data_IF_265599574098
#
_entry.id   IF_265599574098
#
_cell.length_a   1.000
_cell.length_b   1.000
_cell.length_c   1.000
_cell.angle_alpha   90.00
_cell.angle_beta   90.00
_cell.angle_gamma   90.00
#
_symmetry.space_group_name_H-M   'P 1'
#
loop_
_entity.id
_entity.type
_entity.pdbx_description
1 polymer ?
#
# COMPACT_ATOMS: atom_id res chain seq x y z
N UNK A 21 -2.97 -26.94 6.86
CA UNK A 21 -3.11 -27.80 5.62
C UNK A 21 -1.78 -27.80 4.83
N UNK A 22 -1.39 -28.92 4.22
CA UNK A 22 -0.18 -28.93 3.35
C UNK A 22 -0.46 -28.55 1.87
N UNK A 23 0.62 -28.32 1.11
CA UNK A 23 0.51 -27.88 -0.29
C UNK A 23 -0.27 -28.91 -1.18
N UNK A 24 0.03 -30.20 -1.07
CA UNK A 24 -0.70 -31.24 -1.83
C UNK A 24 -2.22 -31.21 -1.66
N UNK A 25 -2.67 -31.09 -0.41
CA UNK A 25 -4.12 -31.05 -0.08
C UNK A 25 -4.85 -29.84 -0.64
N UNK A 26 -4.22 -28.70 -0.46
CA UNK A 26 -4.85 -27.46 -0.88
C UNK A 26 -4.84 -27.27 -2.41
N UNK A 27 -3.82 -27.77 -3.12
CA UNK A 27 -3.83 -27.75 -4.60
C UNK A 27 -4.86 -28.69 -5.18
N UNK A 28 -5.04 -29.85 -4.54
CA UNK A 28 -6.13 -30.77 -4.86
C UNK A 28 -7.50 -30.10 -4.68
N UNK A 29 -7.70 -29.45 -3.53
CA UNK A 29 -8.97 -28.79 -3.22
C UNK A 29 -9.26 -27.65 -4.22
N UNK A 30 -8.26 -26.79 -4.50
CA UNK A 30 -8.40 -25.74 -5.54
C UNK A 30 -8.68 -26.35 -6.92
N UNK A 31 -7.92 -27.37 -7.30
CA UNK A 31 -8.10 -28.03 -8.60
C UNK A 31 -9.49 -28.65 -8.75
N UNK A 32 -10.04 -29.16 -7.64
CA UNK A 32 -11.40 -29.72 -7.65
C UNK A 32 -12.48 -28.63 -7.70
N UNK A 33 -12.09 -27.36 -7.57
CA UNK A 33 -13.02 -26.23 -7.63
C UNK A 33 -13.48 -25.65 -6.29
N UNK A 34 -12.89 -26.09 -5.18
CA UNK A 34 -13.25 -25.57 -3.86
C UNK A 34 -12.63 -24.19 -3.70
N UNK A 35 -13.39 -23.23 -3.16
CA UNK A 35 -12.92 -21.83 -3.02
C UNK A 35 -13.04 -21.18 -1.63
N UNK A 36 -13.85 -21.77 -0.74
CA UNK A 36 -13.98 -21.21 0.61
C UNK A 36 -13.00 -21.84 1.59
N UNK A 37 -11.92 -21.09 1.88
CA UNK A 37 -10.88 -21.48 2.84
C UNK A 37 -10.71 -20.45 3.98
N UNK A 38 -11.80 -19.82 4.39
CA UNK A 38 -11.72 -18.73 5.39
C UNK A 38 -11.23 -19.20 6.79
N UNK A 39 -10.37 -18.39 7.43
CA UNK A 39 -9.76 -18.67 8.75
C UNK A 39 -8.68 -19.75 8.77
N UNK A 40 -8.27 -20.27 7.61
CA UNK A 40 -7.30 -21.38 7.60
C UNK A 40 -5.89 -20.91 8.05
N UNK A 41 -5.24 -21.72 8.89
CA UNK A 41 -3.88 -21.43 9.37
C UNK A 41 -2.83 -22.02 8.43
N UNK A 42 -2.11 -21.11 7.75
CA UNK A 42 -1.09 -21.46 6.74
C UNK A 42 0.28 -20.81 7.00
N UNK A 43 0.57 -20.59 8.27
CA UNK A 43 1.78 -19.88 8.72
C UNK A 43 3.13 -20.42 8.10
N UNK A 44 4.04 -19.54 7.65
CA UNK A 44 5.42 -19.92 7.16
C UNK A 44 5.51 -20.73 5.83
N UNK A 45 4.38 -20.91 5.13
CA UNK A 45 4.32 -21.77 3.92
C UNK A 45 5.16 -21.23 2.70
N UNK A 46 5.73 -22.15 1.92
CA UNK A 46 6.49 -21.82 0.69
C UNK A 46 5.63 -22.10 -0.59
N UNK A 47 5.15 -21.02 -1.23
CA UNK A 47 4.25 -21.09 -2.43
C UNK A 47 4.66 -20.16 -3.60
N UNK A 48 5.95 -20.07 -3.89
CA UNK A 48 6.43 -19.10 -4.90
C UNK A 48 5.78 -19.41 -6.26
N UNK A 49 5.30 -18.37 -6.93
CA UNK A 49 4.69 -18.46 -8.28
C UNK A 49 3.33 -19.19 -8.29
N UNK A 50 2.68 -19.32 -7.13
CA UNK A 50 1.36 -19.99 -7.01
C UNK A 50 0.17 -19.16 -7.58
N UNK A 51 -0.89 -19.81 -8.10
CA UNK A 51 -2.06 -19.11 -8.72
C UNK A 51 -3.44 -19.55 -8.18
N UNK A 52 -4.05 -18.67 -7.39
CA UNK A 52 -5.22 -19.00 -6.54
C UNK A 52 -6.32 -17.91 -6.58
N UNK A 53 -6.64 -17.54 -7.81
CA UNK A 53 -7.52 -16.43 -8.08
C UNK A 53 -8.95 -16.70 -7.58
N UNK A 54 -9.60 -15.63 -7.11
CA UNK A 54 -10.97 -15.71 -6.62
C UNK A 54 -11.14 -16.48 -5.32
N UNK A 55 -10.06 -16.70 -4.57
CA UNK A 55 -10.13 -17.49 -3.32
C UNK A 55 -10.74 -16.73 -2.09
N UNK A 56 -11.56 -17.38 -1.25
CA UNK A 56 -11.98 -16.77 0.05
C UNK A 56 -11.06 -17.20 1.19
N UNK A 57 -10.17 -16.29 1.59
CA UNK A 57 -9.19 -16.50 2.69
C UNK A 57 -9.31 -15.49 3.82
N UNK A 58 -10.53 -15.01 4.01
CA UNK A 58 -10.79 -14.05 5.07
C UNK A 58 -10.32 -14.58 6.46
N UNK A 59 -9.66 -13.72 7.25
CA UNK A 59 -9.15 -14.07 8.61
C UNK A 59 -8.09 -15.19 8.67
N UNK A 60 -7.47 -15.50 7.54
CA UNK A 60 -6.47 -16.55 7.48
C UNK A 60 -5.14 -16.17 8.19
N UNK A 61 -4.43 -17.14 8.78
CA UNK A 61 -3.08 -16.89 9.36
C UNK A 61 -1.92 -17.26 8.41
N UNK A 62 -1.26 -16.21 7.89
CA UNK A 62 -0.17 -16.35 6.90
C UNK A 62 1.15 -15.66 7.32
N UNK A 63 1.38 -15.61 8.63
CA UNK A 63 2.60 -14.98 9.16
C UNK A 63 3.89 -15.52 8.51
N UNK A 64 4.76 -14.62 8.04
CA UNK A 64 6.11 -14.96 7.50
C UNK A 64 6.11 -15.96 6.34
N UNK A 65 5.02 -16.01 5.59
CA UNK A 65 4.90 -16.86 4.39
C UNK A 65 5.72 -16.39 3.13
N UNK A 66 6.26 -17.30 2.30
CA UNK A 66 6.88 -16.93 0.97
C UNK A 66 5.95 -17.10 -0.27
N UNK A 67 5.40 -15.96 -0.70
CA UNK A 67 4.48 -15.88 -1.87
C UNK A 67 4.96 -15.04 -3.06
N UNK A 68 6.28 -15.05 -3.24
CA UNK A 68 6.92 -14.28 -4.30
C UNK A 68 6.30 -14.59 -5.71
N UNK A 69 5.89 -13.53 -6.42
CA UNK A 69 5.31 -13.60 -7.79
C UNK A 69 4.00 -14.43 -7.89
N UNK A 70 3.24 -14.57 -6.81
CA UNK A 70 1.96 -15.32 -6.85
C UNK A 70 0.75 -14.58 -7.54
N UNK A 71 -0.15 -15.28 -8.27
CA UNK A 71 -1.41 -14.64 -8.85
C UNK A 71 -2.66 -14.86 -7.99
N UNK A 72 -3.06 -13.81 -7.29
CA UNK A 72 -4.20 -13.85 -6.34
C UNK A 72 -5.36 -12.90 -6.69
N UNK A 73 -5.49 -12.62 -7.98
CA UNK A 73 -6.50 -11.69 -8.48
C UNK A 73 -7.92 -11.99 -7.96
N UNK A 74 -8.56 -10.95 -7.41
CA UNK A 74 -9.92 -11.00 -6.83
C UNK A 74 -10.10 -11.92 -5.62
N UNK A 75 -9.03 -12.17 -4.87
CA UNK A 75 -9.17 -12.87 -3.57
C UNK A 75 -9.84 -12.03 -2.44
N UNK A 76 -10.53 -12.69 -1.50
CA UNK A 76 -11.04 -12.04 -0.26
C UNK A 76 -10.15 -12.42 0.93
N UNK A 77 -9.36 -11.44 1.38
CA UNK A 77 -8.39 -11.59 2.49
C UNK A 77 -8.63 -10.61 3.63
N UNK A 78 -9.89 -10.21 3.78
CA UNK A 78 -10.22 -9.25 4.81
C UNK A 78 -9.75 -9.76 6.19
N UNK A 79 -9.14 -8.86 6.95
CA UNK A 79 -8.67 -9.17 8.29
C UNK A 79 -7.62 -10.32 8.36
N UNK A 80 -6.96 -10.66 7.26
CA UNK A 80 -5.98 -11.78 7.29
C UNK A 80 -4.61 -11.39 7.92
N UNK A 81 -3.94 -12.33 8.58
CA UNK A 81 -2.64 -12.05 9.20
C UNK A 81 -1.53 -12.36 8.22
N UNK A 82 -0.89 -11.30 7.72
CA UNK A 82 0.18 -11.41 6.69
C UNK A 82 1.53 -10.78 7.13
N UNK A 83 1.76 -10.79 8.43
CA UNK A 83 2.90 -10.07 9.01
C UNK A 83 4.26 -10.67 8.58
N UNK A 84 5.18 -9.82 8.11
CA UNK A 84 6.49 -10.27 7.56
C UNK A 84 6.41 -11.29 6.43
N UNK A 85 5.30 -11.30 5.69
CA UNK A 85 5.18 -12.20 4.54
C UNK A 85 5.96 -11.66 3.32
N UNK A 86 6.59 -12.53 2.52
CA UNK A 86 7.26 -12.12 1.27
C UNK A 86 6.28 -12.20 0.09
N UNK A 87 5.90 -11.03 -0.42
CA UNK A 87 4.92 -10.90 -1.52
C UNK A 87 5.46 -10.17 -2.75
N UNK A 88 6.78 -10.26 -2.93
CA UNK A 88 7.47 -9.53 -4.01
C UNK A 88 6.91 -9.88 -5.42
N UNK A 89 6.39 -8.88 -6.14
CA UNK A 89 5.86 -9.08 -7.51
C UNK A 89 4.54 -9.83 -7.64
N UNK A 90 3.87 -10.05 -6.52
CA UNK A 90 2.59 -10.76 -6.51
C UNK A 90 1.42 -9.94 -7.15
N UNK A 91 0.43 -10.62 -7.75
CA UNK A 91 -0.78 -9.97 -8.34
C UNK A 91 -2.02 -10.03 -7.44
N UNK A 92 -2.50 -8.86 -7.01
CA UNK A 92 -3.69 -8.74 -6.14
C UNK A 92 -4.77 -7.78 -6.64
N UNK A 93 -4.97 -7.76 -7.95
CA UNK A 93 -5.95 -6.84 -8.53
C UNK A 93 -7.37 -7.09 -8.00
N UNK A 94 -8.02 -6.01 -7.56
CA UNK A 94 -9.39 -6.03 -7.04
C UNK A 94 -9.63 -7.00 -5.87
N UNK A 95 -8.57 -7.23 -5.10
CA UNK A 95 -8.63 -8.04 -3.88
C UNK A 95 -9.29 -7.30 -2.67
N UNK A 96 -10.00 -8.01 -1.79
CA UNK A 96 -10.46 -7.40 -0.50
C UNK A 96 -9.46 -7.67 0.62
N UNK A 97 -8.76 -6.61 1.02
CA UNK A 97 -7.79 -6.67 2.13
C UNK A 97 -8.14 -5.72 3.27
N UNK A 98 -9.43 -5.43 3.44
CA UNK A 98 -9.80 -4.51 4.50
C UNK A 98 -9.35 -5.03 5.89
N UNK A 99 -8.74 -4.14 6.65
CA UNK A 99 -8.19 -4.43 7.98
C UNK A 99 -7.16 -5.59 8.05
N UNK A 100 -6.49 -5.88 6.94
CA UNK A 100 -5.51 -6.98 6.91
C UNK A 100 -4.17 -6.61 7.57
N UNK A 101 -3.55 -7.54 8.30
CA UNK A 101 -2.29 -7.25 9.01
C UNK A 101 -1.12 -7.52 8.09
N UNK A 102 -0.49 -6.45 7.61
CA UNK A 102 0.66 -6.54 6.69
C UNK A 102 1.97 -5.96 7.22
N UNK A 103 2.08 -5.88 8.54
CA UNK A 103 3.23 -5.25 9.15
C UNK A 103 4.53 -5.94 8.71
N UNK A 104 5.43 -5.14 8.15
CA UNK A 104 6.75 -5.63 7.78
C UNK A 104 6.80 -6.54 6.58
N UNK A 105 5.70 -6.64 5.83
CA UNK A 105 5.64 -7.51 4.65
C UNK A 105 6.46 -6.92 3.47
N UNK A 106 7.12 -7.78 2.68
CA UNK A 106 7.93 -7.37 1.50
C UNK A 106 7.08 -7.43 0.21
N UNK A 107 6.55 -6.27 -0.20
CA UNK A 107 5.70 -6.17 -1.41
C UNK A 107 6.34 -5.45 -2.60
N UNK A 108 7.66 -5.51 -2.68
CA UNK A 108 8.37 -4.80 -3.74
C UNK A 108 7.83 -5.24 -5.12
N UNK A 109 7.37 -4.28 -5.91
CA UNK A 109 6.88 -4.53 -7.28
C UNK A 109 5.51 -5.18 -7.46
N UNK A 110 4.75 -5.35 -6.38
CA UNK A 110 3.47 -6.07 -6.47
C UNK A 110 2.34 -5.26 -7.15
N UNK A 111 1.40 -5.94 -7.83
CA UNK A 111 0.23 -5.26 -8.50
C UNK A 111 -1.10 -5.35 -7.72
N UNK A 112 -1.39 -4.26 -7.00
CA UNK A 112 -2.61 -4.16 -6.17
C UNK A 112 -3.70 -3.24 -6.71
N UNK A 113 -3.67 -3.04 -8.02
CA UNK A 113 -4.62 -2.15 -8.70
C UNK A 113 -6.11 -2.40 -8.32
N UNK A 114 -6.80 -1.37 -7.85
CA UNK A 114 -8.24 -1.45 -7.55
C UNK A 114 -8.63 -2.26 -6.33
N UNK A 115 -7.65 -2.62 -5.51
CA UNK A 115 -7.90 -3.42 -4.30
C UNK A 115 -8.59 -2.60 -3.18
N UNK A 116 -9.41 -3.24 -2.33
CA UNK A 116 -9.97 -2.61 -1.11
C UNK A 116 -9.02 -2.85 0.08
N UNK A 117 -8.34 -1.79 0.51
CA UNK A 117 -7.38 -1.86 1.62
C UNK A 117 -7.73 -0.96 2.79
N UNK A 118 -9.01 -0.66 2.97
CA UNK A 118 -9.38 0.29 4.01
C UNK A 118 -9.09 -0.29 5.40
N UNK A 119 -8.60 0.56 6.29
CA UNK A 119 -8.31 0.20 7.69
C UNK A 119 -7.10 -0.79 7.80
N UNK A 120 -6.38 -1.04 6.71
CA UNK A 120 -5.34 -2.09 6.70
C UNK A 120 -4.07 -1.67 7.41
N UNK A 121 -3.39 -2.62 8.06
CA UNK A 121 -2.14 -2.35 8.80
C UNK A 121 -0.88 -2.63 7.98
N UNK A 122 -0.28 -1.53 7.54
CA UNK A 122 0.86 -1.54 6.62
C UNK A 122 2.12 -0.92 7.21
N UNK A 123 2.19 -0.94 8.54
CA UNK A 123 3.29 -0.32 9.23
C UNK A 123 4.59 -1.03 8.85
N UNK A 124 5.64 -0.26 8.58
CA UNK A 124 6.95 -0.80 8.23
C UNK A 124 7.01 -1.67 6.97
N UNK A 125 5.99 -1.62 6.11
CA UNK A 125 5.95 -2.51 4.93
C UNK A 125 6.89 -2.02 3.79
N UNK A 126 7.42 -2.95 2.98
CA UNK A 126 8.30 -2.60 1.83
C UNK A 126 7.49 -2.55 0.53
N UNK A 127 7.16 -1.33 0.12
CA UNK A 127 6.27 -1.07 -1.02
C UNK A 127 7.00 -0.34 -2.13
N UNK A 128 8.31 -0.29 -2.00
CA UNK A 128 9.14 0.42 -2.93
C UNK A 128 10.55 0.28 -2.41
N UNK A 129 11.31 -0.61 -3.04
CA UNK A 129 12.67 -0.93 -2.59
C UNK A 129 13.74 -0.21 -3.47
N UNK A 130 14.76 0.37 -2.82
CA UNK A 130 15.99 0.90 -3.49
C UNK A 130 17.31 0.36 -2.87
N UNK A 131 17.17 -0.73 -2.11
CA UNK A 131 18.25 -1.51 -1.45
C UNK A 131 19.61 -1.67 -2.20
N UNK A 132 19.55 -2.03 -3.48
CA UNK A 132 20.73 -2.22 -4.36
C UNK A 132 21.00 -1.03 -5.31
N UNK A 133 20.30 0.09 -5.11
CA UNK A 133 20.31 1.23 -6.04
C UNK A 133 19.08 1.38 -6.95
N UNK A 134 18.45 0.26 -7.35
CA UNK A 134 17.35 0.25 -8.37
C UNK A 134 15.92 0.21 -7.76
N UNK A 135 14.99 0.97 -8.35
CA UNK A 135 13.62 1.10 -7.83
C UNK A 135 12.66 -0.04 -8.23
N UNK A 136 12.06 -0.66 -7.21
CA UNK A 136 11.06 -1.74 -7.35
C UNK A 136 9.80 -1.25 -6.64
N UNK A 137 9.11 -0.34 -7.30
CA UNK A 137 7.91 0.31 -6.74
C UNK A 137 6.64 -0.51 -6.90
N UNK A 138 5.84 -0.61 -5.86
CA UNK A 138 4.57 -1.35 -5.94
C UNK A 138 3.44 -0.53 -6.64
N UNK A 139 2.51 -1.22 -7.32
CA UNK A 139 1.40 -0.55 -8.07
C UNK A 139 0.07 -0.55 -7.31
N UNK A 140 -0.35 0.65 -6.91
CA UNK A 140 -1.58 0.86 -6.10
C UNK A 140 -2.63 1.77 -6.73
N UNK A 141 -2.61 1.82 -8.05
CA UNK A 141 -3.48 2.72 -8.77
C UNK A 141 -4.96 2.44 -8.42
N UNK A 142 -5.72 3.50 -8.14
CA UNK A 142 -7.17 3.42 -7.83
C UNK A 142 -7.55 2.51 -6.65
N UNK A 143 -6.62 2.27 -5.73
CA UNK A 143 -6.90 1.43 -4.56
C UNK A 143 -7.65 2.20 -3.46
N UNK A 144 -8.50 1.52 -2.67
CA UNK A 144 -9.16 2.14 -1.50
C UNK A 144 -8.30 1.94 -0.25
N UNK A 145 -7.70 3.03 0.24
CA UNK A 145 -6.89 3.02 1.47
C UNK A 145 -7.46 3.91 2.58
N UNK A 146 -8.78 4.09 2.58
CA UNK A 146 -9.41 4.88 3.62
C UNK A 146 -9.00 4.41 5.02
N UNK A 147 -8.48 5.34 5.82
CA UNK A 147 -8.13 5.09 7.23
C UNK A 147 -7.04 4.01 7.43
N UNK A 148 -6.26 3.71 6.39
CA UNK A 148 -5.23 2.65 6.48
C UNK A 148 -4.01 3.12 7.26
N UNK A 149 -3.35 2.22 7.99
CA UNK A 149 -2.17 2.57 8.82
C UNK A 149 -0.84 2.22 8.12
N UNK A 150 -0.18 3.23 7.56
CA UNK A 150 1.07 3.02 6.80
C UNK A 150 2.32 3.56 7.46
N UNK A 151 2.26 3.77 8.77
CA UNK A 151 3.35 4.43 9.47
C UNK A 151 4.69 3.72 9.23
N UNK A 152 5.69 4.47 8.77
CA UNK A 152 7.05 3.94 8.62
C UNK A 152 7.30 3.08 7.41
N UNK A 153 6.30 2.93 6.55
CA UNK A 153 6.45 2.10 5.35
C UNK A 153 7.46 2.70 4.33
N UNK A 154 8.13 1.85 3.56
CA UNK A 154 9.08 2.28 2.51
C UNK A 154 8.42 2.22 1.14
N UNK A 155 8.18 3.38 0.54
CA UNK A 155 7.47 3.45 -0.76
C UNK A 155 8.30 4.12 -1.85
N UNK A 156 9.58 3.76 -1.92
CA UNK A 156 10.48 4.38 -2.87
C UNK A 156 10.02 4.01 -4.30
N UNK A 157 9.57 5.02 -5.05
CA UNK A 157 9.17 4.84 -6.44
C UNK A 157 7.84 4.16 -6.67
N UNK A 158 7.04 4.03 -5.63
CA UNK A 158 5.72 3.43 -5.76
C UNK A 158 4.74 4.30 -6.57
N UNK A 159 3.73 3.67 -7.17
CA UNK A 159 2.76 4.38 -8.01
C UNK A 159 1.38 4.22 -7.46
N UNK A 160 0.78 5.35 -7.05
CA UNK A 160 -0.53 5.38 -6.37
C UNK A 160 -1.56 6.30 -7.02
N UNK A 161 -1.49 6.39 -8.34
CA UNK A 161 -2.30 7.33 -9.09
C UNK A 161 -3.80 7.06 -8.85
N UNK A 162 -4.51 8.09 -8.40
CA UNK A 162 -5.97 8.00 -8.19
C UNK A 162 -6.43 7.21 -6.98
N UNK A 163 -5.51 6.82 -6.10
CA UNK A 163 -5.89 6.03 -4.92
C UNK A 163 -6.66 6.87 -3.88
N UNK A 164 -7.56 6.25 -3.12
CA UNK A 164 -8.28 6.91 -2.00
C UNK A 164 -7.56 6.71 -0.67
N UNK A 165 -6.88 7.76 -0.21
CA UNK A 165 -6.16 7.75 1.07
C UNK A 165 -6.79 8.63 2.12
N UNK A 166 -8.10 8.86 1.99
CA UNK A 166 -8.86 9.60 2.98
C UNK A 166 -8.51 9.10 4.39
N UNK A 167 -7.93 9.97 5.20
CA UNK A 167 -7.65 9.62 6.59
C UNK A 167 -6.53 8.65 6.86
N UNK A 168 -5.70 8.36 5.86
CA UNK A 168 -4.62 7.38 6.05
C UNK A 168 -3.45 7.89 6.92
N UNK A 169 -2.85 7.00 7.70
CA UNK A 169 -1.71 7.32 8.56
C UNK A 169 -0.39 7.04 7.84
N UNK A 170 0.35 8.11 7.53
CA UNK A 170 1.64 8.02 6.80
C UNK A 170 2.86 8.54 7.58
N UNK A 171 2.75 8.50 8.90
CA UNK A 171 3.79 9.03 9.77
C UNK A 171 5.17 8.44 9.45
N UNK A 172 6.16 9.29 9.17
CA UNK A 172 7.54 8.86 8.94
C UNK A 172 7.72 7.83 7.80
N UNK A 173 6.79 7.82 6.85
CA UNK A 173 6.89 6.92 5.69
C UNK A 173 7.88 7.45 4.64
N UNK A 174 8.50 6.57 3.85
CA UNK A 174 9.40 7.00 2.77
C UNK A 174 8.69 7.06 1.42
N UNK A 175 8.42 8.27 0.94
CA UNK A 175 7.73 8.49 -0.35
C UNK A 175 8.65 9.09 -1.42
N UNK A 176 9.94 8.86 -1.27
CA UNK A 176 10.91 9.41 -2.21
C UNK A 176 10.60 8.92 -3.65
N UNK A 177 10.49 9.84 -4.62
CA UNK A 177 10.14 9.51 -6.03
C UNK A 177 8.81 8.78 -6.28
N UNK A 178 7.91 8.80 -5.32
CA UNK A 178 6.64 8.10 -5.47
C UNK A 178 5.64 8.94 -6.32
N UNK A 179 4.82 8.29 -7.15
CA UNK A 179 3.75 9.02 -7.90
C UNK A 179 2.36 8.97 -7.25
N UNK A 180 1.88 10.14 -6.82
CA UNK A 180 0.59 10.29 -6.13
C UNK A 180 -0.37 11.21 -6.87
N UNK A 181 -0.31 11.14 -8.19
CA UNK A 181 -1.07 12.07 -9.01
C UNK A 181 -2.55 11.75 -8.85
N UNK A 182 -3.37 12.79 -8.79
CA UNK A 182 -4.83 12.66 -8.65
C UNK A 182 -5.29 11.82 -7.46
N UNK A 183 -4.45 11.63 -6.46
CA UNK A 183 -4.79 10.77 -5.31
C UNK A 183 -5.56 11.56 -4.26
N UNK A 184 -6.50 10.92 -3.57
CA UNK A 184 -7.27 11.54 -2.49
C UNK A 184 -6.55 11.37 -1.15
N UNK A 185 -5.96 12.47 -0.70
CA UNK A 185 -5.18 12.51 0.53
C UNK A 185 -5.85 13.31 1.63
N UNK A 186 -7.16 13.50 1.51
CA UNK A 186 -7.87 14.28 2.51
C UNK A 186 -7.74 13.66 3.88
N UNK A 187 -7.30 14.47 4.84
CA UNK A 187 -7.20 14.05 6.23
C UNK A 187 -6.07 13.04 6.48
N UNK A 188 -5.18 12.82 5.51
CA UNK A 188 -4.05 11.91 5.73
C UNK A 188 -2.97 12.56 6.60
N UNK A 189 -2.30 11.79 7.46
CA UNK A 189 -1.25 12.34 8.33
C UNK A 189 0.13 11.98 7.75
N UNK A 190 0.86 12.98 7.25
CA UNK A 190 2.18 12.78 6.65
C UNK A 190 3.32 13.34 7.49
N UNK A 191 3.09 13.52 8.79
CA UNK A 191 4.14 14.07 9.64
C UNK A 191 5.42 13.20 9.60
N UNK A 192 6.57 13.82 9.32
CA UNK A 192 7.85 13.13 9.20
C UNK A 192 8.11 12.36 7.91
N UNK A 193 7.16 12.36 6.98
CA UNK A 193 7.28 11.52 5.78
C UNK A 193 8.32 12.07 4.80
N UNK A 194 9.15 11.21 4.22
CA UNK A 194 10.15 11.65 3.25
C UNK A 194 9.44 11.83 1.91
N UNK A 195 9.57 12.99 1.27
CA UNK A 195 8.82 13.29 0.03
C UNK A 195 9.68 13.82 -1.10
N UNK A 196 10.99 13.59 -1.01
CA UNK A 196 11.93 14.14 -1.98
C UNK A 196 11.63 13.51 -3.35
N UNK A 197 11.31 14.36 -4.34
CA UNK A 197 10.93 13.89 -5.67
C UNK A 197 9.53 13.32 -5.83
N UNK A 198 8.69 13.49 -4.82
CA UNK A 198 7.31 12.98 -4.92
C UNK A 198 6.50 13.78 -5.96
N UNK A 199 5.55 13.11 -6.61
CA UNK A 199 4.80 13.68 -7.74
C UNK A 199 3.31 13.68 -7.43
N UNK A 200 2.80 14.85 -7.05
CA UNK A 200 1.46 14.98 -6.47
C UNK A 200 0.54 15.80 -7.32
N UNK A 201 0.80 15.86 -8.61
CA UNK A 201 -0.03 16.68 -9.46
C UNK A 201 -1.49 16.26 -9.31
N UNK A 202 -2.37 17.24 -9.14
CA UNK A 202 -3.83 17.04 -9.06
C UNK A 202 -4.35 16.29 -7.85
N UNK A 203 -3.50 16.09 -6.85
CA UNK A 203 -3.88 15.32 -5.68
C UNK A 203 -4.72 16.19 -4.80
N UNK A 204 -5.68 15.57 -4.11
CA UNK A 204 -6.55 16.25 -3.16
C UNK A 204 -5.95 16.16 -1.76
N UNK A 205 -5.37 17.26 -1.34
CA UNK A 205 -4.61 17.34 -0.11
C UNK A 205 -5.38 17.97 1.03
N UNK A 206 -6.62 18.36 0.77
CA UNK A 206 -7.39 19.16 1.72
C UNK A 206 -7.50 18.41 3.06
N UNK A 207 -6.93 19.01 4.10
CA UNK A 207 -7.08 18.52 5.45
C UNK A 207 -5.96 17.61 5.86
N UNK A 208 -5.01 17.35 4.96
CA UNK A 208 -3.88 16.49 5.30
C UNK A 208 -2.87 17.23 6.17
N UNK A 209 -2.14 16.48 7.00
CA UNK A 209 -1.17 17.06 7.94
C UNK A 209 0.21 16.88 7.36
N UNK A 210 0.94 17.97 7.11
CA UNK A 210 2.22 17.88 6.40
C UNK A 210 3.29 18.77 6.96
N UNK A 211 4.53 18.39 6.66
CA UNK A 211 5.66 19.24 6.96
C UNK A 211 5.93 20.20 5.81
N UNK A 212 6.43 21.40 6.13
CA UNK A 212 6.74 22.38 5.10
C UNK A 212 7.64 21.89 3.97
N UNK A 213 8.55 20.98 4.28
CA UNK A 213 9.44 20.44 3.26
C UNK A 213 8.71 19.90 2.04
N UNK A 214 7.52 19.36 2.29
CA UNK A 214 6.71 18.81 1.23
C UNK A 214 6.50 19.84 0.13
N UNK A 215 6.25 21.08 0.53
CA UNK A 215 5.94 22.15 -0.42
C UNK A 215 7.10 22.51 -1.33
N UNK A 216 8.30 22.25 -0.83
CA UNK A 216 9.51 22.50 -1.61
C UNK A 216 10.00 21.30 -2.37
N UNK A 217 9.45 20.12 -2.12
CA UNK A 217 9.92 18.92 -2.79
C UNK A 217 8.93 18.35 -3.80
N UNK A 218 7.66 18.30 -3.45
CA UNK A 218 6.67 17.65 -4.30
C UNK A 218 6.26 18.50 -5.50
N UNK A 219 6.00 17.85 -6.63
CA UNK A 219 5.38 18.54 -7.76
C UNK A 219 3.88 18.61 -7.51
N UNK A 220 3.34 19.82 -7.61
CA UNK A 220 2.03 20.10 -7.07
C UNK A 220 1.13 20.81 -8.06
N UNK A 221 1.34 20.55 -9.34
CA UNK A 221 0.51 21.18 -10.36
C UNK A 221 -0.92 20.63 -10.24
N UNK A 222 -1.88 21.52 -10.00
CA UNK A 222 -3.28 21.16 -9.86
C UNK A 222 -3.68 20.58 -8.51
N UNK A 223 -2.74 20.52 -7.57
CA UNK A 223 -3.03 19.91 -6.28
C UNK A 223 -4.08 20.74 -5.55
N UNK A 224 -5.08 20.06 -5.00
CA UNK A 224 -6.20 20.74 -4.35
C UNK A 224 -5.84 20.91 -2.86
N UNK A 225 -5.82 22.14 -2.36
CA UNK A 225 -5.30 22.41 -1.02
C UNK A 225 -6.18 23.35 -0.21
N UNK A 226 -6.02 23.29 1.12
CA UNK A 226 -6.62 24.25 2.08
C UNK A 226 -5.87 25.53 2.04
N UNK A 227 -6.52 26.55 2.55
CA UNK A 227 -5.90 27.84 2.70
C UNK A 227 -4.71 27.77 3.64
N UNK A 228 -4.86 27.02 4.73
CA UNK A 228 -3.77 26.77 5.71
C UNK A 228 -2.50 26.29 4.99
N UNK A 229 -2.73 25.36 4.07
CA UNK A 229 -1.70 24.66 3.32
C UNK A 229 -1.04 25.57 2.27
N UNK A 230 -1.84 26.44 1.66
CA UNK A 230 -1.34 27.38 0.67
C UNK A 230 -0.46 28.40 1.35
N UNK A 231 -0.80 28.77 2.58
CA UNK A 231 0.05 29.68 3.32
C UNK A 231 1.32 28.99 3.76
N UNK A 232 1.22 27.74 4.20
CA UNK A 232 2.43 26.97 4.48
C UNK A 232 3.32 26.82 3.22
N UNK A 233 2.72 26.70 2.03
CA UNK A 233 3.49 26.66 0.76
C UNK A 233 4.26 27.95 0.57
N UNK A 234 3.57 29.08 0.73
CA UNK A 234 4.19 30.40 0.68
C UNK A 234 5.30 30.53 1.71
N UNK A 235 5.00 30.15 2.94
CA UNK A 235 5.98 30.21 4.02
C UNK A 235 7.19 29.30 3.74
N UNK A 236 6.94 28.15 3.16
CA UNK A 236 8.00 27.23 2.79
C UNK A 236 8.93 27.79 1.68
N UNK A 237 8.46 28.76 0.90
CA UNK A 237 9.29 29.47 -0.10
C UNK A 237 9.71 30.84 0.41
N UNK A 238 9.67 31.00 1.74
CA UNK A 238 10.34 32.09 2.41
C UNK A 238 9.53 33.33 2.75
N UNK A 239 8.22 33.30 2.55
CA UNK A 239 7.39 34.48 2.85
C UNK A 239 7.12 34.61 4.37
N UNK A 240 7.25 35.83 4.96
CA UNK A 240 7.07 36.05 6.41
C UNK A 240 5.78 36.73 6.86
N UNK A 241 5.01 35.98 7.64
CA UNK A 241 3.80 36.46 8.31
C UNK A 241 4.01 36.27 9.81
#
# INVERSE_FOLDING_TARGET
MGSSHHHHHHSSGLVPRGSHMNVGEILRHYAAGKRNFQHINLQEIELTNASLTGADLSYANLHHANLSRANLRSADLRNANLSHANLSGANLEEANLEAANLRGADLAGANLSGADLQEANLTQAMLGKDEDGVVYGADLSDANLEQADLAGAQLVGAVLDGANLHGANLNNANLDNAMLTRANLEQADLSGARTTGARLDDADLRGATVDPVLWRTASLVGARVDVDQAVAFAAAHGLCLAGGSGC
#
